data_IF_076738568383
#
_entry.id   IF_076738568383
#
_cell.length_a   1.000
_cell.length_b   1.000
_cell.length_c   1.000
_cell.angle_alpha   90.00
_cell.angle_beta   90.00
_cell.angle_gamma   90.00
#
_symmetry.space_group_name_H-M   'P 1'
#
loop_
_entity.id
_entity.type
_entity.pdbx_description
1 polymer ?
#
# COMPACT_ATOMS: atom_id res chain seq x y z
N UNK A 1 -18.79 4.41 -2.70
CA UNK A 1 -17.89 3.75 -2.09
C UNK A 1 -17.60 2.33 -1.58
N UNK A 2 -16.99 1.53 -2.50
CA UNK A 2 -17.20 -0.30 -1.89
C UNK A 2 -16.70 0.07 -0.20
N UNK A 3 -17.31 -0.90 0.23
CA UNK A 3 -17.43 -0.91 1.79
C UNK A 3 -15.99 -1.38 2.54
N UNK A 4 -15.56 -2.06 1.81
CA UNK A 4 -13.62 -2.33 1.69
C UNK A 4 -12.60 -0.66 1.61
N UNK A 5 -13.35 -0.31 0.72
CA UNK A 5 -12.19 1.17 0.75
C UNK A 5 -12.71 1.98 1.78
N UNK A 6 -14.03 2.21 2.25
CA UNK A 6 -14.31 3.13 3.49
C UNK A 6 -13.53 2.29 4.61
N UNK A 7 -13.58 1.08 5.21
CA UNK A 7 -13.44 0.34 5.98
C UNK A 7 -11.52 0.70 6.23
N UNK A 8 -10.93 0.31 4.94
CA UNK A 8 -9.61 0.38 4.88
C UNK A 8 -9.21 1.69 5.02
N UNK A 9 -10.11 3.35 4.82
CA UNK A 9 -9.42 4.37 5.08
C UNK A 9 -10.13 4.76 6.61
N UNK A 10 -10.81 4.22 7.28
CA UNK A 10 -11.19 3.66 8.82
C UNK A 10 -9.26 3.47 9.47
N UNK A 11 -9.44 2.16 8.83
CA UNK A 11 -8.06 1.57 9.52
C UNK A 11 -6.79 2.73 9.21
N UNK A 12 -6.36 3.12 8.02
CA UNK A 12 -5.39 4.01 7.96
C UNK A 12 -5.76 5.41 8.64
N UNK A 13 -6.93 5.77 8.96
CA UNK A 13 -7.07 6.81 9.83
C UNK A 13 -6.51 6.20 11.42
N UNK A 14 -6.96 4.96 11.87
CA UNK A 14 -6.73 4.75 13.51
C UNK A 14 -4.84 4.55 13.57
N UNK A 15 -3.75 4.31 12.12
CA UNK A 15 -2.62 4.57 12.55
C UNK A 15 -2.13 5.51 12.74
N UNK A 16 -2.65 6.76 12.41
CA UNK A 16 -2.31 8.05 12.83
C UNK A 16 -2.31 8.46 13.87
N UNK A 17 -3.39 8.43 15.07
CA UNK A 17 -3.91 8.82 16.28
C UNK A 17 -2.92 8.65 17.42
N UNK A 18 -3.39 9.69 17.64
CA UNK A 18 -2.14 9.25 19.16
C UNK A 18 -2.11 8.34 20.46
N UNK A 19 -3.40 7.96 20.70
CA UNK A 19 -3.71 6.50 21.22
C UNK A 19 -3.06 5.65 20.94
N UNK A 20 -1.91 4.89 21.71
CA UNK A 20 -1.54 3.54 21.15
C UNK A 20 -1.92 2.41 20.77
N UNK A 21 -3.32 2.29 21.75
CA UNK A 21 -3.94 1.23 21.51
C UNK A 21 -4.85 1.19 20.31
N UNK A 22 -5.18 2.65 20.15
CA UNK A 22 -6.09 2.96 18.46
C UNK A 22 -5.12 2.38 17.39
N UNK A 23 -3.88 2.66 17.36
CA UNK A 23 -2.78 2.81 16.23
C UNK A 23 -2.70 1.27 16.24
N UNK A 24 -2.39 0.29 17.38
CA UNK A 24 -2.12 -1.14 17.80
C UNK A 24 -3.39 -2.20 17.04
N UNK A 25 -4.82 -1.62 17.03
CA UNK A 25 -6.01 -2.21 16.47
C UNK A 25 -5.58 -1.88 15.22
N UNK A 26 -5.65 -0.64 14.56
CA UNK A 26 -5.74 -0.26 13.25
C UNK A 26 -4.81 -1.08 12.35
N UNK A 27 -3.21 -0.92 12.74
CA UNK A 27 -2.25 -1.99 12.16
C UNK A 27 -2.92 -3.00 12.17
N UNK A 28 -3.48 -4.12 13.15
CA UNK A 28 -3.97 -5.25 12.79
C UNK A 28 -5.17 -5.55 12.11
N UNK A 29 -5.87 -4.16 11.64
CA UNK A 29 -6.57 -4.56 10.80
C UNK A 29 -6.21 -4.02 9.21
N UNK A 30 -5.23 -3.61 8.96
CA UNK A 30 -4.42 -3.42 8.28
C UNK A 30 -3.74 -4.90 7.75
N UNK A 31 -3.11 -5.32 8.44
CA UNK A 31 -2.62 -6.53 8.61
C UNK A 31 -3.66 -7.74 7.77
N UNK A 32 -5.09 -7.72 8.59
CA UNK A 32 -6.07 -8.37 7.92
C UNK A 32 -6.17 -7.96 6.27
N UNK A 33 -6.61 -6.96 6.26
CA UNK A 33 -6.57 -6.50 4.88
C UNK A 33 -6.18 -6.84 3.99
N UNK A 34 -4.65 -6.72 4.07
CA UNK A 34 -3.48 -7.17 3.52
C UNK A 34 -3.91 -8.90 3.22
N UNK A 35 -4.40 -9.84 3.50
CA UNK A 35 -4.40 -10.80 3.19
C UNK A 35 -5.70 -11.22 1.99
N UNK A 36 -6.68 -9.81 1.66
CA UNK A 36 -7.40 -10.36 1.04
C UNK A 36 -6.78 -9.51 -0.48
N UNK A 37 -7.45 -10.38 -1.71
CA UNK A 37 -6.83 -9.57 -3.18
C UNK A 37 -7.55 -8.37 -3.19
N UNK A 38 -7.16 -7.94 -4.01
CA UNK A 38 -6.75 -6.03 -4.08
C UNK A 38 -6.96 -5.21 -3.53
N UNK A 39 -5.90 -5.56 -2.22
CA UNK A 39 -5.68 -4.76 -1.18
C UNK A 39 -4.55 -3.63 -1.50
N UNK A 40 -3.45 -4.41 -2.43
CA UNK A 40 -2.77 -3.29 -2.80
C UNK A 40 -3.14 -2.64 -3.99
N UNK A 41 -3.97 -2.69 -5.04
CA UNK A 41 -4.64 -1.73 -6.03
C UNK A 41 -5.31 -0.60 -5.34
N UNK A 42 -6.30 -1.10 -4.19
CA UNK A 42 -7.22 0.02 -3.34
C UNK A 42 -6.22 1.09 -2.42
N UNK A 43 -5.28 0.61 -2.11
CA UNK A 43 -3.90 1.58 -1.50
C UNK A 43 -3.33 2.37 -2.38
N UNK A 44 -3.50 1.89 -3.64
CA UNK A 44 -2.47 2.66 -4.24
C UNK A 44 -3.43 3.41 -5.09
N UNK A 45 -4.95 3.59 -5.33
CA UNK A 45 -6.08 4.60 -5.36
C UNK A 45 -6.02 5.57 -4.47
N UNK A 46 -5.64 5.12 -3.59
CA UNK A 46 -6.34 5.81 -2.34
C UNK A 46 -4.43 6.70 -1.98
N UNK A 47 -3.80 6.32 -2.64
CA UNK A 47 -2.72 7.41 -2.38
C UNK A 47 -2.33 8.31 -3.46
N UNK A 48 -3.08 7.58 -4.83
CA UNK A 48 -3.19 8.67 -6.06
C UNK A 48 -4.01 9.45 -6.28
N UNK A 49 -5.69 9.59 -5.56
CA UNK A 49 -6.73 9.74 -5.11
C UNK A 49 -6.46 11.28 -4.91
N UNK A 50 -6.58 12.64 -5.76
CA UNK A 50 -6.73 14.20 -5.06
C UNK A 50 -8.27 14.25 -4.20
N UNK A 51 -8.52 13.67 -4.20
CA UNK A 51 -9.96 13.89 -3.61
C UNK A 51 -9.66 12.95 -1.99
N UNK A 52 -8.53 12.51 -1.79
CA UNK A 52 -8.48 11.42 -0.81
C UNK A 52 -7.38 12.53 0.22
N UNK A 53 -7.94 12.57 1.41
CA UNK A 53 -7.06 13.39 2.72
C UNK A 53 -5.60 13.18 2.47
N UNK A 54 -4.50 14.04 2.38
CA UNK A 54 -3.22 14.41 2.46
C UNK A 54 -2.67 13.23 3.27
N UNK A 55 -2.98 13.17 4.70
CA UNK A 55 -2.42 12.10 5.59
C UNK A 55 -3.11 10.87 5.15
N UNK A 56 -3.99 10.60 4.50
CA UNK A 56 -4.36 9.14 4.55
C UNK A 56 -3.71 8.47 3.41
N UNK A 57 -3.29 9.62 2.03
CA UNK A 57 -2.91 9.37 0.27
C UNK A 57 -1.06 8.97 1.22
N UNK A 58 -0.48 9.30 2.21
CA UNK A 58 0.90 9.36 2.86
C UNK A 58 0.48 7.75 3.63
N UNK A 59 -0.32 7.84 4.17
CA UNK A 59 -0.54 6.36 5.13
C UNK A 59 -1.31 5.07 4.30
N UNK A 60 -1.76 5.39 3.20
CA UNK A 60 -1.97 4.40 2.08
C UNK A 60 -0.57 4.03 1.73
N UNK A 61 0.06 4.95 0.66
CA UNK A 61 1.33 4.89 0.35
C UNK A 61 2.42 4.34 1.05
N UNK A 62 2.81 4.51 2.67
CA UNK A 62 3.56 3.85 3.12
C UNK A 62 3.01 2.09 3.79
N UNK A 63 1.45 1.96 4.08
CA UNK A 63 1.03 0.91 3.79
C UNK A 63 1.37 -0.24 2.53
N UNK A 64 1.20 0.61 1.85
CA UNK A 64 1.55 -0.18 0.18
C UNK A 64 2.78 -0.95 0.67
N UNK A 65 3.72 0.01 0.73
CA UNK A 65 5.30 -0.52 0.60
C UNK A 65 5.37 -1.10 1.89
N UNK A 66 4.90 -1.21 2.46
CA UNK A 66 5.00 -2.53 3.75
C UNK A 66 4.09 -3.54 3.26
N UNK A 67 2.96 -3.49 2.54
CA UNK A 67 2.56 -4.63 1.85
C UNK A 67 3.61 -5.26 1.12
N UNK A 68 4.34 -4.69 -0.47
CA UNK A 68 5.08 -5.37 -1.07
C UNK A 68 6.61 -5.53 -0.48
N UNK A 69 6.83 -4.69 0.43
CA UNK A 69 8.39 -5.37 1.24
C UNK A 69 7.96 -7.40 2.12
N UNK A 70 6.44 -7.18 2.33
CA UNK A 70 6.11 -8.38 2.85
C UNK A 70 6.26 -9.32 1.74
N UNK A 71 5.37 -8.71 1.40
CA UNK A 71 4.87 -10.08 -0.20
C UNK A 71 4.92 -10.11 -1.36
N UNK A 72 6.59 -9.50 -1.67
CA UNK A 72 7.12 -9.64 -2.29
C UNK A 72 8.63 -10.66 -2.36
N UNK A 73 8.31 -11.69 -3.22
CA UNK A 73 9.90 -12.83 -3.08
C UNK A 73 9.66 -13.98 -2.68
N UNK A 74 10.49 -14.83 -1.81
CA UNK A 74 10.72 -16.56 -1.75
C UNK A 74 9.38 -16.69 -0.77
N UNK A 75 8.94 -15.86 0.48
CA UNK A 75 8.10 -16.45 1.53
C UNK A 75 7.31 -15.42 1.57
N UNK A 76 5.96 -14.99 0.94
CA UNK A 76 4.99 -13.96 0.58
C UNK A 76 4.25 -14.83 1.80
N UNK A 77 3.70 -13.35 2.66
CA UNK A 77 2.44 -14.16 3.46
C UNK A 77 1.03 -14.33 3.10
N UNK A 78 0.93 -13.70 1.22
CA UNK A 78 -0.05 -13.60 0.91
C UNK A 78 0.43 -14.11 -0.17
N UNK A 79 0.04 -15.14 -1.00
CA UNK A 79 0.26 -15.87 -2.32
C UNK A 79 -0.42 -15.13 -3.69
N UNK A 80 0.22 -14.09 -4.20
CA UNK A 80 -0.29 -12.94 -5.09
C UNK A 80 0.26 -13.98 -6.92
N UNK A 81 -0.60 -14.13 -7.35
CA UNK A 81 -0.59 -14.59 -8.68
C UNK A 81 0.69 -14.10 -9.30
N UNK A 82 0.79 -14.54 -10.45
CA UNK A 82 1.67 -13.39 -11.32
C UNK A 82 1.62 -12.16 -12.21
N UNK A 83 0.15 -12.96 -12.09
CA UNK A 83 -0.49 -11.39 -12.52
C UNK A 83 -1.05 -10.23 -12.28
N UNK A 84 -1.47 -10.73 -10.58
CA UNK A 84 -1.67 -9.82 -9.73
C UNK A 84 -0.41 -8.72 -9.58
N UNK A 85 0.76 -9.85 -9.47
CA UNK A 85 2.41 -8.93 -8.98
C UNK A 85 2.40 -8.12 -10.18
N UNK A 86 2.22 -8.27 -11.58
CA UNK A 86 2.87 -7.43 -12.98
C UNK A 86 1.55 -6.29 -12.62
N UNK A 87 0.27 -5.98 -12.54
CA UNK A 87 -0.63 -5.13 -12.03
C UNK A 87 -0.18 -4.45 -10.92
N UNK A 88 0.24 -4.96 -9.78
CA UNK A 88 1.09 -4.05 -8.82
C UNK A 88 2.03 -3.12 -9.30
N UNK A 89 3.00 -4.43 -10.22
CA UNK A 89 3.90 -3.15 -10.40
C UNK A 89 4.15 -2.09 -11.60
N UNK A 90 3.07 -2.73 -12.31
CA UNK A 90 2.58 -1.40 -13.17
C UNK A 90 1.74 -0.37 -12.77
N UNK A 91 1.05 -0.36 -11.86
CA UNK A 91 0.38 0.55 -11.11
C UNK A 91 1.14 1.52 -10.62
N UNK A 92 2.43 0.69 -9.08
CA UNK A 92 3.22 1.69 -8.76
C UNK A 92 4.29 2.48 -9.53
N UNK A 93 4.85 2.02 -10.41
CA UNK A 93 5.53 2.44 -11.77
C UNK A 93 4.69 3.59 -11.80
N UNK A 94 3.33 3.62 -12.68
CA UNK A 94 2.63 4.77 -13.01
C UNK A 94 2.33 5.34 -12.28
N UNK A 95 1.87 4.87 -11.04
CA UNK A 95 1.74 6.35 -10.03
C UNK A 95 2.55 7.05 -9.53
N UNK A 96 3.95 6.43 -9.90
CA UNK A 96 5.17 7.33 -9.14
C UNK A 96 5.60 8.64 -10.54
N UNK A 97 4.48 8.19 -11.55
CA UNK A 97 4.83 9.33 -12.81
C UNK A 97 3.58 10.44 -12.43
N UNK A 98 2.82 9.82 -12.24
CA UNK A 98 1.37 10.82 -11.95
C UNK A 98 1.65 11.87 -10.59
N UNK A 99 2.56 11.36 -9.72
CA UNK A 99 1.95 12.15 -8.37
C UNK A 99 3.67 12.99 -8.07
N UNK A 100 3.76 13.76 -7.39
CA UNK A 100 4.99 14.68 -6.52
C UNK A 100 5.14 14.64 -5.47
N UNK A 101 6.27 14.84 -5.10
CA UNK A 101 7.10 15.33 -3.45
C UNK A 101 7.12 13.94 -2.73
N UNK A 102 6.85 14.20 -1.31
CA UNK A 102 7.17 13.03 -1.06
C UNK A 102 6.65 11.47 -1.06
N UNK A 103 5.41 11.46 -1.59
CA UNK A 103 4.60 10.36 -2.18
C UNK A 103 5.06 9.96 -3.20
N UNK A 104 5.60 10.92 -4.14
CA UNK A 104 6.53 9.87 -5.42
C UNK A 104 7.24 9.38 -4.70
N UNK A 105 8.62 9.73 -3.32
CA UNK A 105 9.02 9.28 -3.01
C UNK A 105 9.12 7.93 -2.40
N UNK A 106 7.67 7.82 -1.74
CA UNK A 106 7.28 6.77 -1.43
C UNK A 106 7.06 5.43 -2.25
N UNK A 107 6.70 5.90 -3.42
CA UNK A 107 6.37 5.07 -4.54
C UNK A 107 7.22 4.55 -5.01
N UNK A 108 8.46 5.44 -5.16
CA UNK A 108 9.88 4.76 -5.99
C UNK A 108 10.76 3.96 -5.01
N UNK A 109 10.67 4.00 -3.34
CA UNK A 109 11.12 3.14 -2.61
C UNK A 109 10.61 1.73 -3.08
N UNK A 110 8.87 1.73 -3.35
CA UNK A 110 8.17 0.43 -3.41
C UNK A 110 8.58 0.05 -4.62
N UNK A 111 9.12 0.71 -6.04
CA UNK A 111 9.65 0.34 -7.04
C UNK A 111 10.95 -0.35 -7.03
N UNK A 112 11.89 0.31 -6.25
CA UNK A 112 13.38 -0.20 -6.06
C UNK A 112 13.27 -1.60 -5.59
N UNK A 113 12.08 -1.76 -4.38
CA UNK A 113 12.06 -2.87 -3.80
C UNK A 113 11.71 -3.82 -4.14
N UNK A 114 10.83 -3.87 -5.36
CA UNK A 114 10.45 -5.16 -6.08
C UNK A 114 11.87 -5.30 -6.73
N UNK A 115 12.40 -4.35 -7.87
CA UNK A 115 13.07 -4.64 -8.66
C UNK A 115 14.61 -5.31 -7.89
N UNK A 116 15.04 -5.11 -6.82
CA UNK A 116 16.01 -5.57 -5.67
C UNK A 116 15.12 -6.91 -5.28
N UNK A 117 14.22 -7.24 -5.49
CA UNK A 117 13.92 -8.94 -4.58
C UNK A 117 13.92 -9.49 -6.25
N UNK A 118 13.50 -8.87 -6.79
CA UNK A 118 13.03 -9.90 -8.49
C UNK A 118 14.91 -10.05 -9.27
N UNK A 119 16.01 -9.57 -8.83
CA UNK A 119 17.11 -9.72 -9.17
C UNK A 119 17.48 -9.07 -10.39
N UNK A 120 16.53 -7.59 -10.36
CA UNK A 120 16.84 -7.02 -11.85
C UNK A 120 17.92 -5.51 -11.46
N UNK A 121 18.27 -5.57 -10.13
CA UNK A 121 19.50 -4.59 -9.83
C UNK A 121 20.42 -4.78 -9.42
#
# INVERSE_FOLDING_TARGET
MDSNAQEVTLALQGTLQQDPSIRKQAENRIWEYGKVSGFAPLLLRLACSDETAAEIRMAAAIALKNFIRKNWGEAPEVDLSPEEEEEIRQSVLQGMFLIRGTLQGQLSHAVQLMAKIEGKL
#
